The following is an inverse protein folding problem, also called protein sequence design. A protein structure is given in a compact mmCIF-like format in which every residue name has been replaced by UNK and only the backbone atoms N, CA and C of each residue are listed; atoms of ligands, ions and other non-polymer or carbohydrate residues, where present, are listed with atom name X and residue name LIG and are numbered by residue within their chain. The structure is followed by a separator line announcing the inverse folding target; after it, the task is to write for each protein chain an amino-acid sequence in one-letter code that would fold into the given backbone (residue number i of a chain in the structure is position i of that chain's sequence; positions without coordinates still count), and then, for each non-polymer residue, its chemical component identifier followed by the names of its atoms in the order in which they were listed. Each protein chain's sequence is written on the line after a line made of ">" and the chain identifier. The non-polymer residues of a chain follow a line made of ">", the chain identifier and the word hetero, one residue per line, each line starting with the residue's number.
data_IF_372764559259
#
_entry.id   IF_372764559259
#
_cell.length_a   1.000
_cell.length_b   1.000
_cell.length_c   1.000
_cell.angle_alpha   90.00
_cell.angle_beta   90.00
_cell.angle_gamma   90.00
#
_symmetry.space_group_name_H-M   'P 1'
#
loop_
_entity.id
_entity.type
_entity.pdbx_description
1 polymer ?
#
# COMPACT_ATOMS: atom_id res chain seq x y z
N UNK A 1 16.42 28.40 -2.19
CA UNK A 1 17.05 28.11 -0.18
C UNK A 1 17.39 26.23 -0.81
N UNK A 2 18.27 25.89 -1.80
CA UNK A 2 18.48 24.35 -1.15
C UNK A 2 18.94 23.97 0.15
N UNK A 3 17.50 23.82 1.38
CA UNK A 3 18.30 22.75 2.16
C UNK A 3 18.38 21.27 1.51
N UNK A 4 19.88 20.83 1.86
CA UNK A 4 20.44 19.57 1.59
C UNK A 4 20.57 19.40 2.62
N UNK A 5 19.34 18.85 3.22
CA UNK A 5 18.92 17.76 4.08
C UNK A 5 20.17 16.32 4.07
N UNK A 6 20.98 16.42 4.76
CA UNK A 6 22.22 15.41 4.40
C UNK A 6 21.30 14.10 5.35
N UNK A 7 21.61 13.09 4.11
CA UNK A 7 21.10 11.85 4.52
C UNK A 7 21.14 11.30 6.11
N UNK A 8 20.25 10.66 6.58
CA UNK A 8 20.58 10.40 7.83
C UNK A 8 21.27 9.21 7.80
N UNK A 9 22.30 9.34 9.02
CA UNK A 9 23.17 7.68 9.21
C UNK A 9 22.64 6.26 8.86
N UNK A 10 23.55 5.87 8.71
CA UNK A 10 22.85 3.92 8.35
C UNK A 10 22.11 4.01 9.78
N UNK A 11 22.49 4.03 10.74
CA UNK A 11 22.19 3.91 12.17
C UNK A 11 20.99 4.60 12.43
N UNK A 12 21.12 5.67 12.49
CA UNK A 12 19.79 6.55 12.28
C UNK A 12 18.41 6.23 11.41
N UNK A 13 18.75 5.54 10.33
CA UNK A 13 17.46 4.93 9.60
C UNK A 13 17.21 3.25 10.60
N UNK A 14 17.82 2.68 11.05
CA UNK A 14 17.86 1.30 11.60
C UNK A 14 16.87 2.03 12.99
N UNK A 15 17.59 2.90 14.16
CA UNK A 15 16.58 3.49 14.64
C UNK A 15 15.51 3.74 14.47
N UNK A 16 15.29 4.62 13.52
CA UNK A 16 13.89 4.90 12.62
C UNK A 16 13.25 3.99 12.17
N UNK A 17 13.78 3.08 11.34
CA UNK A 17 12.75 1.43 11.55
C UNK A 17 12.40 0.64 12.86
N UNK A 18 13.11 0.86 13.60
CA UNK A 18 12.86 0.15 15.14
C UNK A 18 11.77 0.76 15.83
N UNK A 19 12.15 2.48 15.63
CA UNK A 19 10.76 3.07 16.24
C UNK A 19 9.43 2.91 15.63
N UNK A 20 9.13 3.05 14.31
CA UNK A 20 8.01 2.98 13.11
C UNK A 20 7.33 1.52 13.56
N UNK A 21 8.45 0.56 13.38
CA UNK A 21 8.15 -1.16 13.70
C UNK A 21 7.11 -1.06 15.23
N UNK A 22 7.94 -0.74 16.28
CA UNK A 22 7.60 -0.82 17.80
C UNK A 22 6.03 -0.18 17.16
N UNK A 23 5.98 1.12 16.82
CA UNK A 23 4.94 2.02 17.07
C UNK A 23 3.37 1.16 16.11
N UNK A 24 4.01 0.28 15.08
CA UNK A 24 3.08 -0.37 14.33
C UNK A 24 2.55 -1.51 15.00
N UNK A 25 3.63 -2.01 16.26
CA UNK A 25 2.62 -3.11 16.80
C UNK A 25 1.71 -2.98 18.32
N UNK A 26 1.74 -1.36 18.39
CA UNK A 26 1.42 -0.95 19.56
C UNK A 26 -0.36 -1.08 19.76
N UNK A 27 -0.92 -0.85 18.57
CA UNK A 27 -2.99 -1.20 18.25
C UNK A 27 -2.87 -2.49 18.26
N UNK A 28 -2.34 -3.76 17.64
CA UNK A 28 -1.94 -5.29 17.95
C UNK A 28 -2.07 -5.44 19.25
N UNK A 29 -1.08 -4.82 20.25
CA UNK A 29 -0.81 -5.33 21.38
C UNK A 29 -2.13 -4.59 22.45
N UNK A 30 -2.24 -3.72 22.39
CA UNK A 30 -3.27 -2.77 22.88
C UNK A 30 -5.05 -3.73 22.67
N UNK A 31 -5.26 -4.21 21.75
CA UNK A 31 -6.13 -5.50 21.16
C UNK A 31 -5.75 -6.83 21.72
N UNK A 32 -4.97 -7.14 21.97
CA UNK A 32 -4.18 -8.23 22.56
C UNK A 32 -4.41 -8.05 24.11
N UNK A 33 -3.66 -7.27 24.81
CA UNK A 33 -4.04 -6.54 26.30
C UNK A 33 -5.58 -6.70 26.73
N UNK A 34 -6.26 -5.68 25.76
CA UNK A 34 -7.91 -5.35 26.40
C UNK A 34 -8.58 -6.28 26.04
N UNK A 35 -8.85 -7.19 25.62
CA UNK A 35 -9.06 -8.31 25.79
C UNK A 35 -9.13 -9.10 26.98
N UNK A 36 -8.43 -9.84 27.90
CA UNK A 36 -8.42 -10.19 29.31
C UNK A 36 -8.43 -9.26 30.15
N UNK A 37 -8.08 -7.81 29.79
CA UNK A 37 -8.86 -6.80 30.97
C UNK A 37 -9.74 -6.21 31.28
N UNK A 38 -10.93 -6.72 29.47
CA UNK A 38 -12.31 -6.66 29.47
C UNK A 38 -12.13 -5.02 29.32
N UNK A 39 -11.32 -4.48 28.47
CA UNK A 39 -11.44 -3.12 28.30
C UNK A 39 -11.95 -2.47 26.93
N UNK A 40 -12.32 -3.78 25.86
CA UNK A 40 -12.72 -3.24 24.87
C UNK A 40 -14.35 -3.23 24.53
N UNK A 41 -15.32 -3.24 25.45
CA UNK A 41 -16.45 -2.89 25.52
C UNK A 41 -17.51 -3.79 25.44
N UNK A 42 -18.61 -3.25 25.35
CA UNK A 42 -19.65 -4.63 25.70
C UNK A 42 -19.63 -5.66 24.45
N UNK A 43 -18.73 -5.43 23.14
CA UNK A 43 -19.11 -6.17 22.21
C UNK A 43 -17.50 -6.50 21.59
N UNK A 44 -16.45 -6.82 22.62
CA UNK A 44 -15.28 -7.44 22.31
C UNK A 44 -15.01 -7.83 20.92
N UNK A 45 -15.35 -8.80 20.50
CA UNK A 45 -15.17 -8.95 18.81
C UNK A 45 -15.57 -8.31 18.01
N UNK A 46 -16.23 -7.81 17.99
CA UNK A 46 -16.58 -6.29 17.13
C UNK A 46 -15.90 -5.05 17.32
N UNK A 47 -15.18 -5.06 18.25
CA UNK A 47 -14.15 -3.80 18.35
C UNK A 47 -12.71 -4.18 17.79
N UNK A 48 -12.71 -5.78 18.35
CA UNK A 48 -10.83 -6.06 17.30
C UNK A 48 -11.37 -6.27 16.31
N UNK A 49 -12.64 -6.85 15.68
CA UNK A 49 -12.96 -6.50 13.69
C UNK A 49 -12.76 -5.20 13.23
N UNK A 50 -13.47 -4.37 14.17
CA UNK A 50 -13.60 -3.08 13.26
C UNK A 50 -12.12 -2.35 13.60
N UNK A 51 -11.41 -2.64 14.63
CA UNK A 51 -10.08 -1.97 14.42
C UNK A 51 -8.81 -2.83 13.86
N UNK A 52 -8.88 -3.97 13.89
CA UNK A 52 -7.79 -4.35 12.92
C UNK A 52 -7.94 -3.98 11.70
N UNK A 53 -9.33 -3.80 10.89
CA UNK A 53 -9.65 -3.39 9.35
C UNK A 53 -9.40 -2.47 8.82
N UNK A 54 -9.80 -1.32 10.39
CA UNK A 54 -9.15 0.11 10.25
C UNK A 54 -7.81 0.32 10.32
N UNK A 55 -7.28 -0.25 11.17
CA UNK A 55 -5.77 0.10 10.99
C UNK A 55 -4.68 -0.71 10.03
N UNK A 56 -5.03 -1.57 9.19
CA UNK A 56 -5.14 -2.09 7.80
C UNK A 56 -5.02 -0.82 6.69
N UNK A 57 -6.50 -0.54 6.88
CA UNK A 57 -6.47 0.47 6.18
C UNK A 57 -5.42 2.04 6.13
N UNK A 58 -5.16 2.29 7.61
CA UNK A 58 -4.17 3.29 7.82
C UNK A 58 -2.98 3.16 7.63
N UNK A 59 -2.49 1.70 7.67
CA UNK A 59 -1.29 1.53 7.51
C UNK A 59 -1.25 1.24 5.54
N UNK A 60 -1.68 0.93 4.78
CA UNK A 60 -1.98 1.03 3.51
C UNK A 60 -1.71 2.24 3.23
N UNK A 61 -2.54 3.36 3.66
CA UNK A 61 -2.38 5.04 3.39
C UNK A 61 -1.26 5.42 3.64
N UNK A 62 -0.99 4.90 4.90
CA UNK A 62 0.53 5.88 5.07
C UNK A 62 1.72 5.37 4.26
N UNK A 63 1.24 3.44 3.54
CA UNK A 63 2.48 3.09 2.67
C UNK A 63 1.74 3.96 1.47
N UNK A 64 0.96 3.84 1.09
CA UNK A 64 1.09 5.05 -0.72
C UNK A 64 1.36 6.75 -0.08
N UNK A 65 1.42 7.00 1.15
CA UNK A 65 1.81 8.68 1.75
C UNK A 65 3.45 8.85 1.53
N UNK A 66 3.90 7.99 1.40
CA UNK A 66 5.53 7.58 1.36
C UNK A 66 5.82 8.25 0.66
N UNK A 67 5.17 8.10 -1.24
CA UNK A 67 6.09 8.55 -2.27
C UNK A 67 5.46 9.97 -2.29
N UNK A 68 4.41 10.83 -1.95
CA UNK A 68 4.15 12.01 -1.97
C UNK A 68 4.71 12.47 -1.17
N UNK A 69 5.26 12.25 0.17
CA UNK A 69 5.75 12.81 1.45
C UNK A 69 7.20 13.09 0.57
N UNK A 70 8.12 11.68 0.24
CA UNK A 70 9.19 11.91 -0.28
C UNK A 70 9.11 13.29 -1.65
N UNK A 71 8.58 13.06 -2.80
CA UNK A 71 8.22 14.44 -3.34
C UNK A 71 8.67 15.51 -2.78
N UNK A 72 7.45 15.94 -1.99
CA UNK A 72 7.33 17.18 -1.04
C UNK A 72 8.35 17.69 -0.24
N UNK A 73 9.00 16.80 0.44
CA UNK A 73 10.25 16.90 1.67
C UNK A 73 11.32 16.27 0.37
N UNK A 74 12.18 15.76 -0.01
CA UNK A 74 13.21 15.76 -0.54
C UNK A 74 13.99 14.46 0.40
N UNK A 75 13.16 13.87 1.01
CA UNK A 75 13.72 12.97 2.15
C UNK A 75 13.32 11.40 1.40
N UNK A 76 14.50 11.01 0.35
CA UNK A 76 15.23 9.78 -0.46
C UNK A 76 14.93 8.48 0.64
N UNK A 77 15.37 8.31 1.81
CA UNK A 77 15.70 7.25 2.85
C UNK A 77 14.21 6.77 3.35
N UNK A 78 12.89 7.73 3.21
CA UNK A 78 11.64 7.29 3.52
C UNK A 78 10.81 6.34 2.73
N UNK A 79 11.29 5.87 1.35
CA UNK A 79 11.42 4.48 0.59
C UNK A 79 12.28 3.33 1.34
N UNK A 80 12.67 3.67 2.53
CA UNK A 80 13.32 2.13 3.27
C UNK A 80 11.96 1.87 4.01
N UNK A 81 11.22 2.47 4.52
CA UNK A 81 9.91 2.21 5.35
C UNK A 81 8.58 1.61 4.48
N UNK A 82 9.03 1.60 3.30
CA UNK A 82 7.18 1.25 2.52
C UNK A 82 7.36 -0.01 2.57
N UNK A 83 8.51 -0.74 2.72
CA UNK A 83 8.30 -2.23 2.33
C UNK A 83 7.60 -2.73 3.80
N UNK A 84 8.32 -2.11 5.00
CA UNK A 84 7.35 -2.70 6.56
C UNK A 84 6.24 -2.32 6.71
N UNK A 85 6.06 -1.07 6.22
CA UNK A 85 4.79 -0.33 6.49
C UNK A 85 3.85 -1.34 5.53
N UNK A 86 3.74 -1.81 4.65
CA UNK A 86 3.42 -2.64 3.64
C UNK A 86 2.93 -3.95 4.04
N UNK A 87 3.72 -4.82 4.79
CA UNK A 87 3.93 -6.24 5.83
C UNK A 87 3.22 -5.43 6.21
N UNK A 88 3.29 -5.12 7.23
CA UNK A 88 2.23 -4.63 8.73
C UNK A 88 0.82 -4.55 8.00
N UNK A 89 0.30 -3.35 6.91
CA UNK A 89 -1.00 -3.49 6.36
C UNK A 89 -1.14 -4.88 5.91
N UNK A 90 -0.43 -5.65 5.78
CA UNK A 90 -1.03 -6.78 5.10
C UNK A 90 -1.03 -7.69 6.38
N UNK A 91 -0.37 -7.86 7.61
CA UNK A 91 -0.64 -8.88 8.86
C UNK A 91 -1.86 -8.04 9.50
N UNK A 92 -2.05 -7.01 9.64
CA UNK A 92 -3.13 -6.08 10.26
C UNK A 92 -4.95 -6.86 9.43
N UNK A 93 -4.32 -6.52 7.90
CA UNK A 93 -5.72 -7.31 6.88
C UNK A 93 -5.80 -8.94 7.29
N UNK A 94 -4.93 -9.17 7.28
CA UNK A 94 -4.77 -11.07 7.32
C UNK A 94 -5.22 -11.46 8.81
N UNK A 95 -4.92 -10.79 10.05
CA UNK A 95 -5.67 -10.44 11.54
C UNK A 95 -6.81 -10.45 11.17
N UNK A 96 -7.50 -9.24 10.60
CA UNK A 96 -8.56 -8.80 10.65
C UNK A 96 -9.59 -10.12 10.08
N UNK A 97 -8.87 -10.36 8.72
CA UNK A 97 -9.74 -12.17 7.86
C UNK A 97 -9.96 -13.13 8.96
N UNK A 98 -8.84 -13.05 9.94
CA UNK A 98 -8.38 -14.41 10.71
C UNK A 98 -9.66 -14.00 11.75
N UNK A 99 -10.02 -13.03 12.21
CA UNK A 99 -10.74 -12.74 13.36
C UNK A 99 -12.11 -13.05 12.75
N UNK A 100 -12.38 -12.75 11.59
CA UNK A 100 -13.69 -12.90 11.43
C UNK A 100 -13.85 -14.32 10.72
N UNK A 101 -12.97 -15.42 10.54
CA UNK A 101 -12.90 -16.69 10.03
C UNK A 101 -13.93 -17.15 12.05
N UNK A 102 -12.43 -16.85 12.49
CA UNK A 102 -12.61 -17.60 13.91
C UNK A 102 -13.82 -17.28 14.67
N UNK A 103 -13.98 -16.03 15.32
CA UNK A 103 -14.88 -15.10 16.18
C UNK A 103 -16.01 -14.68 15.58
N UNK A 104 -16.22 -14.95 14.77
CA UNK A 104 -17.55 -13.89 13.82
C UNK A 104 -18.19 -15.47 13.13
N UNK A 105 -17.55 -16.17 12.49
CA UNK A 105 -17.94 -17.20 11.68
C UNK A 105 -17.86 -18.57 12.31
N UNK A 106 -16.91 -19.30 13.24
CA UNK A 106 -16.63 -20.06 13.73
C UNK A 106 -16.32 -21.38 12.94
N UNK A 107 -15.26 -20.84 11.49
CA UNK A 107 -15.00 -21.96 10.36
C UNK A 107 -16.12 -22.39 9.69
N UNK A 108 -17.25 -21.95 9.65
CA UNK A 108 -18.50 -22.47 8.94
C UNK A 108 -18.21 -22.32 7.68
N UNK A 109 -17.75 -22.83 7.12
CA UNK A 109 -17.64 -22.36 5.58
C UNK A 109 -18.24 -22.32 4.17
N UNK A 110 -19.77 -22.84 4.77
CA UNK A 110 -21.23 -22.94 3.79
C UNK A 110 -21.35 -21.41 4.50
N UNK A 111 -21.37 -20.62 6.10
CA UNK A 111 -22.05 -19.59 5.94
C UNK A 111 -20.97 -18.56 5.14
N UNK A 112 -19.70 -18.68 5.58
CA UNK A 112 -18.46 -17.68 5.14
C UNK A 112 -18.79 -17.83 3.64
N UNK A 113 -19.08 -18.98 2.76
CA UNK A 113 -19.36 -18.79 1.47
C UNK A 113 -20.10 -17.89 1.15
N UNK A 114 -21.80 -18.13 1.83
CA UNK A 114 -22.61 -17.21 1.09
C UNK A 114 -22.80 -16.26 1.55
N UNK A 115 -22.00 -15.69 2.90
CA UNK A 115 -21.72 -14.50 3.12
C UNK A 115 -21.10 -13.44 2.02
N UNK A 116 -19.71 -14.11 1.92
CA UNK A 116 -19.08 -13.46 1.00
C UNK A 116 -19.74 -13.23 -0.88
N UNK A 117 -20.74 -14.42 -1.25
CA UNK A 117 -21.71 -13.78 -2.00
C UNK A 117 -22.73 -12.74 -1.62
N UNK A 118 -23.47 -12.98 -0.51
CA UNK A 118 -24.60 -12.27 -0.47
C UNK A 118 -24.38 -10.99 0.07
N UNK A 119 -23.83 -10.65 0.68
CA UNK A 119 -22.72 -9.53 0.97
C UNK A 119 -21.82 -8.65 0.26
N UNK A 120 -22.44 -7.65 -0.69
CA UNK A 120 -20.96 -7.30 -1.42
C UNK A 120 -20.23 -6.44 -0.83
N UNK A 121 -20.19 -5.75 0.59
CA UNK A 121 -19.29 -5.04 1.27
C UNK A 121 -17.79 -6.51 1.72
N UNK A 122 -18.55 -7.35 1.88
CA UNK A 122 -17.66 -9.13 2.72
C UNK A 122 -16.58 -9.05 0.93
N UNK A 123 -17.72 -9.04 0.24
CA UNK A 123 -16.78 -9.19 -1.29
C UNK A 123 -16.13 -8.35 -1.76
N UNK A 124 -16.22 -7.55 -1.81
CA UNK A 124 -14.87 -5.97 -1.75
C UNK A 124 -13.86 -6.14 -1.19
N UNK A 125 -13.83 -6.78 0.32
CA UNK A 125 -13.63 -6.83 1.39
C UNK A 125 -12.38 -8.15 1.03
N UNK A 126 -12.79 -9.29 0.91
CA UNK A 126 -12.28 -10.57 0.90
C UNK A 126 -11.40 -10.53 -1.23
N UNK A 127 -12.27 -9.52 -1.91
CA UNK A 127 -11.01 -9.24 -3.00
C UNK A 127 -9.74 -8.36 -2.47
N UNK A 128 -10.14 -6.95 -2.17
CA UNK A 128 -9.25 -6.72 -1.63
C UNK A 128 -7.83 -7.29 -1.18
N UNK A 129 -8.66 -8.20 -0.22
CA UNK A 129 -7.43 -9.41 0.58
C UNK A 129 -6.55 -9.87 -0.07
N UNK A 130 -7.27 -10.97 -1.26
CA UNK A 130 -6.62 -11.39 -2.00
C UNK A 130 -5.99 -11.26 -3.15
N UNK A 131 -5.99 -10.12 -3.83
CA UNK A 131 -4.84 -8.98 -3.94
C UNK A 131 -3.76 -8.64 -3.44
N UNK A 132 -4.29 -8.91 -2.11
CA UNK A 132 -2.75 -8.11 -1.36
C UNK A 132 -2.06 -9.72 -0.73
N UNK A 133 -2.60 -10.45 -0.95
CA UNK A 133 -1.31 -11.77 -0.61
C UNK A 133 -0.30 -11.41 -1.81
N UNK A 134 -0.62 -11.62 -2.71
CA UNK A 134 0.96 -11.70 -3.55
C UNK A 134 1.70 -10.40 -3.67
N UNK A 135 1.08 -9.45 -2.91
CA UNK A 135 2.10 -8.53 -3.10
C UNK A 135 2.95 -8.44 -1.64
N UNK A 136 2.05 -9.07 -0.88
CA UNK A 136 3.10 -9.53 0.85
C UNK A 136 4.48 -10.32 0.03
N UNK A 137 3.88 -11.83 -0.68
CA UNK A 137 4.41 -12.43 -0.76
C UNK A 137 5.59 -12.31 -1.58
N UNK A 138 5.59 -11.45 -2.77
CA UNK A 138 6.43 -10.81 -3.19
C UNK A 138 7.13 -9.71 -2.73
N UNK A 139 7.05 -9.36 -1.57
CA UNK A 139 7.70 -8.63 -0.91
C UNK A 139 9.11 -8.61 -0.11
N UNK A 140 10.06 -9.18 -1.22
CA UNK A 140 11.29 -9.68 -0.66
C UNK A 140 12.18 -9.86 -1.85
N UNK A 141 13.34 -9.78 -2.14
CA UNK A 141 14.60 -9.54 -2.76
C UNK A 141 14.77 -10.44 -3.75
N UNK A 142 14.31 -11.37 -3.30
CA UNK A 142 14.27 -13.02 -4.18
C UNK A 142 13.36 -13.11 -5.02
N UNK A 143 11.90 -12.45 -4.79
CA UNK A 143 10.94 -12.60 -5.74
C UNK A 143 11.22 -10.91 -6.78
N UNK A 144 11.74 -9.73 -6.21
CA UNK A 144 12.46 -8.89 -7.30
C UNK A 144 13.53 -9.25 -8.45
N UNK A 145 14.22 -10.04 -8.02
CA UNK A 145 15.03 -10.67 -8.74
C UNK A 145 14.49 -12.06 -9.68
N UNK A 146 13.72 -12.82 -9.19
CA UNK A 146 12.95 -13.85 -10.03
C UNK A 146 11.64 -13.06 -11.13
N UNK A 147 11.22 -12.56 -10.72
CA UNK A 147 10.07 -11.56 -11.84
C UNK A 147 10.89 -10.57 -12.66
N UNK A 148 11.63 -10.03 -12.13
CA UNK A 148 12.11 -8.97 -12.92
C UNK A 148 11.59 -7.50 -12.26
N UNK A 149 12.34 -6.36 -12.12
CA UNK A 149 11.80 -4.69 -11.78
C UNK A 149 10.89 -4.71 -12.45
N UNK A 150 10.40 -4.72 -13.62
CA UNK A 150 9.42 -4.16 -14.23
C UNK A 150 7.74 -5.22 -13.93
N UNK A 151 8.06 -6.85 -13.92
CA UNK A 151 6.73 -7.43 -14.09
C UNK A 151 6.46 -7.09 -12.26
N UNK A 152 7.48 -7.02 -11.49
CA UNK A 152 7.22 -6.60 -10.08
C UNK A 152 6.58 -5.25 -9.95
N UNK A 153 6.91 -4.51 -10.12
CA UNK A 153 6.71 -3.11 -10.41
C UNK A 153 4.88 -3.11 -10.99
N UNK A 154 4.80 -3.81 -11.95
CA UNK A 154 3.16 -3.98 -12.68
C UNK A 154 2.43 -4.75 -11.62
N UNK A 155 2.38 -5.57 -11.28
CA UNK A 155 2.21 -6.90 -9.90
C UNK A 155 2.08 -5.60 -8.53
N UNK A 156 3.16 -4.93 -8.06
CA UNK A 156 3.10 -3.85 -6.65
C UNK A 156 1.76 -2.56 -7.55
N UNK A 157 1.65 -2.43 -8.53
CA UNK A 157 0.34 -1.16 -9.04
C UNK A 157 -0.52 -2.03 -8.51
N UNK A 158 -0.93 -2.91 -8.22
CA UNK A 158 -2.64 -3.39 -7.82
C UNK A 158 -2.87 -2.59 -6.46
N UNK A 159 -1.79 -2.42 -5.85
CA UNK A 159 -1.92 -1.97 -4.48
C UNK A 159 -3.10 -0.79 -4.47
N UNK A 160 -3.14 -0.06 -5.49
CA UNK A 160 -4.23 1.55 -5.94
C UNK A 160 -5.66 0.87 -5.56
N UNK A 161 -5.65 -0.41 -6.77
CA UNK A 161 -7.22 -1.33 -6.77
C UNK A 161 -7.47 -1.23 -5.26
N UNK A 162 -6.47 -2.41 -4.49
CA UNK A 162 -6.62 -2.68 -3.23
C UNK A 162 -6.97 -1.67 -2.08
N UNK A 163 -6.62 -0.37 -2.32
CA UNK A 163 -7.11 0.76 -1.61
C UNK A 163 -8.23 1.09 -1.84
N UNK A 164 -8.48 1.61 -2.90
CA UNK A 164 -9.90 2.10 -3.65
C UNK A 164 -10.61 0.63 -3.25
N UNK A 165 -11.14 -0.56 -3.07
CA UNK A 165 -11.85 -1.96 -2.59
C UNK A 165 -11.60 -1.44 -1.13
N UNK A 166 -10.43 -1.12 -0.23
CA UNK A 166 -10.57 -1.52 0.88
C UNK A 166 -11.43 -0.31 1.44
N UNK A 167 -11.30 1.21 1.28
CA UNK A 167 -12.22 2.15 1.31
C UNK A 167 -13.26 2.14 0.93
N UNK A 168 -14.12 1.42 0.15
CA UNK A 168 -15.53 1.27 -0.80
C UNK A 168 -15.65 -0.13 0.49
N UNK A 169 -14.99 -1.06 0.63
CA UNK A 169 -15.10 -2.02 1.90
C UNK A 169 -15.87 -1.42 3.27
N UNK A 170 -15.05 -0.16 4.11
CA UNK A 170 -15.29 0.65 5.05
C UNK A 170 -16.51 1.11 4.91
N UNK A 171 -16.60 2.02 3.55
CA UNK A 171 -17.79 2.73 3.66
C UNK A 171 -18.50 2.08 3.64
N UNK A 172 -19.10 0.82 2.81
CA UNK A 172 -20.19 0.18 2.85
C UNK A 172 -20.86 -0.36 4.19
N UNK A 173 -19.99 -0.91 5.09
CA UNK A 173 -19.68 -1.29 6.08
C UNK A 173 -20.48 -0.50 7.15
N UNK A 174 -20.43 1.20 6.87
CA UNK A 174 -20.58 2.11 8.33
C UNK A 174 -22.35 2.59 7.53
N UNK A 175 -23.41 2.42 8.07
CA UNK A 175 -24.63 2.88 7.75
C UNK A 175 -25.05 4.48 8.10
N UNK A 176 -24.25 4.70 9.68
CA UNK A 176 -24.75 5.97 10.17
C UNK A 176 -23.54 7.51 10.10
N UNK A 177 -22.57 6.39 10.73
CA UNK A 177 -21.29 7.37 10.85
C UNK A 177 -20.52 7.56 9.90
N UNK A 178 -20.96 8.45 8.44
CA UNK A 178 -19.96 8.53 7.23
C UNK A 178 -18.54 9.18 7.63
N UNK A 179 -18.49 10.00 9.27
CA UNK A 179 -17.06 10.77 8.76
C UNK A 179 -15.90 9.94 8.76
N UNK A 180 -15.45 8.77 9.15
CA UNK A 180 -14.45 8.20 8.77
C UNK A 180 -14.60 7.59 7.64
N UNK A 181 -15.51 7.02 7.23
CA UNK A 181 -15.24 6.34 6.00
C UNK A 181 -14.76 7.77 4.30
N UNK A 182 -15.54 8.85 5.06
CA UNK A 182 -15.28 10.28 3.72
C UNK A 182 -13.92 10.85 4.15
N UNK A 183 -13.16 10.26 5.23
CA UNK A 183 -11.48 11.16 5.53
C UNK A 183 -10.99 9.93 4.86
N UNK A 184 -11.28 8.80 4.92
CA UNK A 184 -9.90 7.78 4.15
C UNK A 184 -10.46 8.24 2.92
N UNK A 185 -11.76 8.02 2.09
CA UNK A 185 -11.79 8.59 1.04
C UNK A 185 -11.13 9.54 0.33
N UNK A 186 -10.83 10.63 1.16
CA UNK A 186 -10.78 11.97 0.71
C UNK A 186 -8.98 12.07 0.77
N UNK A 187 -8.51 11.46 1.84
CA UNK A 187 -7.07 11.01 1.77
C UNK A 187 -6.36 9.88 0.71
N UNK A 188 -7.42 8.97 0.26
CA UNK A 188 -7.44 8.72 -0.75
C UNK A 188 -6.99 9.27 -2.25
N UNK A 189 -8.12 9.78 -2.44
CA UNK A 189 -8.75 10.68 -3.58
C UNK A 189 -7.36 11.64 -3.50
N UNK A 190 -6.75 12.50 -2.78
CA UNK A 190 -5.32 13.33 -2.58
C UNK A 190 -4.34 12.75 -3.18
N UNK A 191 -4.14 11.26 -2.48
CA UNK A 191 -3.13 10.22 -2.64
C UNK A 191 -3.20 10.27 -3.79
N UNK A 192 -3.71 9.41 -4.83
CA UNK A 192 -3.66 8.83 -6.24
C UNK A 192 -4.04 10.26 -7.36
N UNK A 193 -4.69 11.75 -6.89
CA UNK A 193 -4.62 12.38 -7.37
C UNK A 193 -3.34 13.14 -7.71
N UNK A 194 -2.81 13.37 -6.32
CA UNK A 194 -1.04 13.82 -6.87
C UNK A 194 -0.01 13.14 -7.82
N UNK A 195 -0.49 11.33 -7.19
CA UNK A 195 0.41 10.94 -8.22
C UNK A 195 0.00 10.53 -9.97
N UNK A 196 -1.70 11.23 -10.11
CA UNK A 196 -2.31 11.08 -11.41
C UNK A 196 -1.53 12.73 -12.39
N UNK A 197 -2.02 13.57 -11.06
CA UNK A 197 -1.23 15.09 -11.49
C UNK A 197 0.76 14.89 -12.09
N UNK A 198 1.14 14.04 -11.10
CA UNK A 198 2.83 14.30 -11.75
C UNK A 198 3.49 13.31 -12.96
N UNK A 199 2.69 11.96 -13.06
CA UNK A 199 2.37 11.24 -14.03
C UNK A 199 2.37 12.08 -15.35
N UNK A 200 1.08 12.65 -15.45
CA UNK A 200 0.77 14.00 -16.47
C UNK A 200 2.15 14.64 -16.56
N UNK A 201 2.42 15.38 -15.48
CA UNK A 201 3.67 16.18 -15.58
C UNK A 201 4.94 16.16 -15.82
N UNK A 202 5.12 15.14 -15.97
CA UNK A 202 6.46 13.86 -16.56
C UNK A 202 6.01 13.46 -18.42
N UNK A 203 4.88 13.32 -17.88
CA UNK A 203 4.44 12.88 -19.90
C UNK A 203 4.30 14.08 -20.66
N UNK A 204 3.77 15.10 -19.88
CA UNK A 204 3.98 16.79 -20.87
C UNK A 204 5.20 17.32 -20.84
N UNK A 205 6.41 17.03 -20.25
CA UNK A 205 7.90 16.75 -20.28
C UNK A 205 8.36 16.22 -21.28
N UNK A 206 8.24 14.98 -21.40
CA UNK A 206 9.13 14.17 -22.21
C UNK A 206 8.46 14.37 -23.64
N UNK A 207 6.94 14.92 -23.73
CA UNK A 207 6.76 15.42 -25.09
C UNK A 207 7.09 16.64 -25.79
N UNK A 208 7.20 17.10 -24.68
CA UNK A 208 7.80 18.84 -24.97
C UNK A 208 9.41 18.60 -25.59
N UNK A 209 10.37 17.28 -25.20
CA UNK A 209 11.32 17.15 -25.43
C UNK A 209 11.13 16.66 -26.97
N UNK A 210 12.23 17.86 -28.24
CA UNK A 210 12.53 17.01 -29.35
C UNK A 210 13.22 15.81 -29.39
N UNK A 211 12.64 14.64 -29.71
CA UNK A 211 13.16 13.12 -29.99
C UNK A 211 15.14 13.89 -30.62
N UNK A 212 15.63 12.57 -29.64
CA UNK A 212 17.38 12.90 -29.78
C UNK A 212 17.44 13.47 -31.44
N UNK A 213 18.24 14.20 -32.20
CA UNK A 213 18.78 13.62 -33.63
C UNK A 213 19.55 12.71 -33.34
N UNK A 214 18.81 12.22 -34.80
CA UNK A 214 19.37 10.91 -34.97
C UNK A 214 20.51 11.26 -35.40
N UNK A 215 21.89 10.83 -34.94
CA UNK A 215 22.90 11.00 -35.85
C UNK A 215 23.08 9.90 -37.30
N UNK A 216 22.47 10.45 -38.19
CA UNK A 216 22.84 10.18 -39.11
C UNK A 216 24.12 9.52 -39.63
N UNK A 217 24.76 8.85 -39.25
CA UNK A 217 26.03 8.03 -39.27
C UNK A 217 26.06 8.28 -40.86
N UNK A 218 27.09 9.59 -41.47
CA UNK A 218 27.06 9.24 -42.79
C UNK A 218 28.00 7.79 -42.98
N UNK A 219 27.46 6.90 -43.68
CA UNK A 219 28.01 5.74 -44.26
C UNK A 219 28.67 6.05 -45.31
N UNK A 220 30.19 6.63 -45.11
CA UNK A 220 31.04 6.83 -46.00
C UNK A 220 31.89 5.93 -46.85
N UNK A 221 30.63 5.37 -47.83
CA UNK A 221 31.01 4.79 -48.54
C UNK A 221 32.60 4.65 -49.45
N UNK A 222 33.81 4.62 -49.16
CA UNK A 222 35.12 4.22 -49.21
C UNK A 222 34.98 3.86 -50.89
N UNK A 223 34.63 4.48 -51.80
CA UNK A 223 34.91 3.98 -53.11
C UNK A 223 36.09 3.56 -53.51
N UNK A 224 36.77 2.41 -53.15
CA UNK A 224 37.78 2.17 -53.53
C UNK A 224 38.60 2.08 -54.85
N UNK A 225 38.89 2.58 -55.74
CA UNK A 225 38.98 1.88 -57.27
C UNK A 225 39.66 0.93 -57.29
N UNK A 226 38.81 0.08 -58.30
CA UNK A 226 39.70 -1.10 -58.91
C UNK A 226 40.44 -0.77 -59.68
N UNK A 227 42.10 -1.38 -59.29
CA UNK A 227 43.06 -1.07 -60.33
C UNK A 227 43.33 -2.04 -61.25
#
# INVERSE_FOLDING_TARGET
>A
MNLSLKAPSAGAIVAVKAVVFVLCLLPALELALGWPANTLGANPIETITRASGEWALRLLLITLAVTPLRRFTGLHWLLRLRRMLGLFAFAYAFGHFTIYLWLDQFFDWNAIALDILDRPFITVGFAAFVLLIPLAATSNSFAIRRLGGRRWQSLHRSVYAIAILAVLHFWWLVKADIGRPLLYASLLAVLLGLRGWWRELERRRQLSVPPPAKHLEKKVIRLVPRQ
#
